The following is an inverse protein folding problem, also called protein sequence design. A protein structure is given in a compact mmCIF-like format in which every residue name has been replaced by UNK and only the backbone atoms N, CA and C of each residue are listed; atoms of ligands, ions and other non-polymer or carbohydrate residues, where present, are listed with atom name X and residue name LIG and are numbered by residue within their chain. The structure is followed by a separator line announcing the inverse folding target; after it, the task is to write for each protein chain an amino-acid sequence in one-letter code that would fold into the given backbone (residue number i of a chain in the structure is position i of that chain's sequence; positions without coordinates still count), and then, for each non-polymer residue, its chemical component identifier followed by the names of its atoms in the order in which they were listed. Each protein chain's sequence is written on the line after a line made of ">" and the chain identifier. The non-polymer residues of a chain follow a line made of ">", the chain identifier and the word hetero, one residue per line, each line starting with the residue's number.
data_IF_669567627775
#
_entry.id   IF_669567627775
#
_cell.length_a   1.000
_cell.length_b   1.000
_cell.length_c   1.000
_cell.angle_alpha   90.00
_cell.angle_beta   90.00
_cell.angle_gamma   90.00
#
_symmetry.space_group_name_H-M   'P 1'
#
loop_
_entity.id
_entity.type
_entity.pdbx_description
1 polymer ?
#
# COMPACT_ATOMS: atom_id res chain seq x y z
N UNK A 1 -4.37 -4.05 -44.97
CA UNK A 1 -4.60 -3.03 -44.66
C UNK A 1 -4.38 -2.87 -43.13
N UNK A 2 -4.36 -3.88 -42.39
CA UNK A 2 -4.78 -3.71 -41.07
C UNK A 2 -4.20 -4.25 -39.82
N UNK A 3 -2.95 -5.01 -39.97
CA UNK A 3 -2.39 -5.72 -39.29
C UNK A 3 -1.21 -4.92 -38.33
N UNK A 4 -0.79 -3.75 -38.43
CA UNK A 4 -0.09 -2.70 -38.11
C UNK A 4 -0.80 -1.78 -37.68
N UNK A 5 -2.28 -1.41 -37.43
CA UNK A 5 -3.19 -0.28 -36.80
C UNK A 5 -3.31 -0.99 -35.18
N UNK A 6 -3.37 -2.61 -35.10
CA UNK A 6 -3.48 -3.57 -34.03
C UNK A 6 -2.27 -3.50 -33.10
N UNK A 7 -1.07 -3.22 -33.78
CA UNK A 7 0.56 -2.94 -33.08
C UNK A 7 0.71 -1.63 -32.66
N UNK A 8 0.44 -0.68 -32.91
CA UNK A 8 0.66 0.84 -32.48
C UNK A 8 -0.54 1.66 -31.58
N UNK A 9 -1.54 0.78 -31.41
CA UNK A 9 -3.15 1.26 -30.96
C UNK A 9 -2.46 1.54 -29.57
N UNK A 10 -2.70 3.02 -28.83
CA UNK A 10 -2.17 3.49 -27.15
C UNK A 10 -2.83 2.74 -26.93
N UNK A 11 -2.16 1.81 -25.48
CA UNK A 11 -3.03 0.67 -24.74
C UNK A 11 -4.02 1.86 -24.12
N UNK A 12 -5.52 2.02 -23.81
CA UNK A 12 -6.45 2.63 -23.00
C UNK A 12 -5.49 2.96 -21.69
N UNK A 13 -5.05 4.20 -21.25
CA UNK A 13 -4.70 4.82 -19.96
C UNK A 13 -5.80 4.33 -19.15
N UNK A 14 -5.44 3.53 -18.48
CA UNK A 14 -6.83 3.21 -17.23
C UNK A 14 -6.84 4.54 -16.77
N UNK A 15 -8.72 4.81 -16.62
CA UNK A 15 -8.73 6.10 -15.31
C UNK A 15 -8.70 5.74 -14.54
N UNK A 16 -8.24 6.87 -13.71
CA UNK A 16 -7.44 6.56 -12.58
C UNK A 16 -8.60 6.45 -11.43
N UNK A 17 -9.07 5.37 -10.86
CA UNK A 17 -9.71 4.90 -9.97
C UNK A 17 -9.67 5.91 -8.71
N UNK A 18 -10.92 6.97 -8.64
CA UNK A 18 -10.82 7.69 -7.28
C UNK A 18 -11.97 6.69 -6.32
N UNK A 19 -11.73 6.73 -5.16
CA UNK A 19 -12.15 6.29 -4.03
C UNK A 19 -12.33 7.11 -2.79
N UNK A 20 -13.60 6.68 -2.39
CA UNK A 20 -13.98 7.39 -1.06
C UNK A 20 -13.53 7.25 0.31
N UNK A 21 -13.97 8.42 0.63
CA UNK A 21 -13.32 8.49 2.16
C UNK A 21 -13.54 7.25 3.13
N UNK A 22 -15.02 6.72 2.64
CA UNK A 22 -15.26 5.49 3.51
C UNK A 22 -14.27 4.66 2.93
N UNK A 23 -13.77 4.36 1.87
CA UNK A 23 -13.45 2.97 1.30
C UNK A 23 -11.82 2.97 1.70
N UNK A 24 -11.20 4.67 1.97
CA UNK A 24 -9.72 4.48 2.05
C UNK A 24 -9.74 4.06 3.95
N UNK A 25 -11.03 4.75 4.75
CA UNK A 25 -10.96 4.61 6.12
C UNK A 25 -11.42 2.77 6.14
N UNK A 26 -11.87 2.10 5.81
CA UNK A 26 -12.14 0.71 5.72
C UNK A 26 -11.15 0.00 5.46
N UNK A 27 -10.59 0.51 4.22
CA UNK A 27 -8.79 -0.35 4.12
C UNK A 27 -7.65 0.38 5.14
N UNK A 28 -7.97 1.46 5.44
CA UNK A 28 -6.63 1.69 6.98
C UNK A 28 -7.67 0.58 7.56
N UNK A 29 -8.28 0.20 8.29
CA UNK A 29 -9.15 -0.40 9.45
C UNK A 29 -8.36 -1.95 9.12
N UNK A 30 -8.72 -2.43 8.21
CA UNK A 30 -8.93 -3.88 7.17
C UNK A 30 -6.83 -4.09 7.67
N UNK A 31 -6.17 -3.33 6.99
CA UNK A 31 -4.55 -3.70 6.68
C UNK A 31 -4.31 -3.37 8.31
N UNK A 32 -4.64 -2.71 9.14
CA UNK A 32 -4.37 -2.34 10.31
C UNK A 32 -4.62 -3.54 11.68
N UNK A 33 -5.63 -3.94 11.08
CA UNK A 33 -6.56 -5.13 11.96
C UNK A 33 -5.39 -6.47 11.61
N UNK A 34 -5.03 -6.58 9.93
CA UNK A 34 -4.36 -7.50 9.37
C UNK A 34 -3.04 -7.63 9.66
N UNK A 35 -2.42 -6.34 9.69
CA UNK A 35 -0.89 -6.27 10.11
C UNK A 35 -0.89 -6.75 12.16
N UNK A 36 -1.67 -6.28 12.61
CA UNK A 36 -1.62 -6.63 14.10
C UNK A 36 -1.71 -8.07 14.71
N UNK A 37 -2.50 -8.67 13.47
CA UNK A 37 -2.93 -10.04 13.72
C UNK A 37 -1.32 -11.12 13.54
N UNK A 38 -0.35 -10.48 12.92
CA UNK A 38 0.63 -10.92 13.16
C UNK A 38 1.66 -9.88 13.22
N UNK A 39 1.85 -8.60 13.92
CA UNK A 39 2.90 -7.93 14.48
C UNK A 39 2.34 -7.23 15.68
N UNK A 40 1.61 -7.92 16.18
CA UNK A 40 0.86 -7.89 17.85
C UNK A 40 0.64 -6.28 17.56
N UNK A 41 0.05 -6.00 18.81
CA UNK A 41 -0.39 -3.83 18.45
C UNK A 41 0.20 -3.27 18.07
N UNK A 42 -0.28 -2.34 17.47
CA UNK A 42 0.23 -0.99 16.93
C UNK A 42 0.52 -0.30 17.78
N UNK A 43 1.92 0.90 17.91
CA UNK A 43 1.93 1.75 18.35
C UNK A 43 0.97 3.20 18.40
N UNK A 44 0.28 3.39 18.96
CA UNK A 44 -0.68 4.92 18.64
C UNK A 44 0.35 6.13 18.00
N UNK A 45 1.39 5.97 17.84
CA UNK A 45 2.23 7.07 17.03
C UNK A 45 3.02 6.34 15.54
N UNK A 46 1.98 7.45 14.85
CA UNK A 46 2.71 6.94 13.55
C UNK A 46 4.12 8.15 12.85
N UNK A 47 4.86 7.29 12.30
CA UNK A 47 5.97 8.29 11.69
C UNK A 47 6.04 8.56 10.19
N UNK A 48 5.18 10.03 10.10
CA UNK A 48 4.70 10.52 8.66
C UNK A 48 5.87 11.34 8.17
N UNK A 49 5.95 10.38 7.01
CA UNK A 49 6.83 11.47 5.67
C UNK A 49 6.91 12.95 6.18
N UNK A 50 7.73 13.25 5.85
CA UNK A 50 7.61 14.72 5.29
C UNK A 50 7.12 15.47 4.32
N UNK A 51 7.68 14.52 3.22
CA UNK A 51 7.50 14.30 1.31
C UNK A 51 6.16 13.32 2.16
N UNK A 52 4.88 13.46 1.51
CA UNK A 52 3.99 12.07 1.48
C UNK A 52 4.77 11.17 0.19
N UNK A 53 4.37 10.14 0.26
CA UNK A 53 4.77 9.06 -0.84
C UNK A 53 4.45 9.27 -2.24
N UNK A 54 2.55 9.55 -2.10
CA UNK A 54 2.20 9.85 -3.47
C UNK A 54 3.22 10.97 -4.15
N UNK A 55 3.57 11.73 -4.07
CA UNK A 55 4.02 12.79 -4.40
C UNK A 55 6.07 12.34 -4.71
N UNK A 56 5.86 11.39 -4.37
CA UNK A 56 7.79 10.84 -4.48
C UNK A 56 8.50 11.28 -2.73
N UNK A 57 8.12 11.11 -2.22
CA UNK A 57 8.67 11.25 -0.88
C UNK A 57 8.45 9.79 -0.39
N UNK A 58 8.82 9.90 1.25
CA UNK A 58 8.92 7.75 1.77
C UNK A 58 7.38 8.13 2.05
N UNK A 59 7.15 6.69 2.56
CA UNK A 59 6.12 6.23 3.53
C UNK A 59 6.35 6.53 5.01
N UNK A 60 4.90 6.57 5.24
CA UNK A 60 4.56 6.45 6.99
C UNK A 60 5.10 5.24 7.58
N UNK A 61 5.43 5.32 8.35
CA UNK A 61 6.21 4.44 9.81
C UNK A 61 5.09 4.09 10.97
N UNK A 62 4.11 2.90 10.59
CA UNK A 62 3.52 2.18 11.87
C UNK A 62 4.66 0.87 12.66
N UNK A 63 4.58 1.45 14.16
CA UNK A 63 5.70 0.66 15.03
C UNK A 63 4.62 -0.46 15.46
N UNK A 64 5.38 -1.51 15.94
CA UNK A 64 4.75 -2.76 16.41
C UNK A 64 6.22 -3.17 17.72
N UNK A 65 6.21 -2.68 18.46
CA UNK A 65 6.82 -2.95 19.78
C UNK A 65 6.81 -4.07 20.67
N UNK A 66 5.74 -4.99 20.24
CA UNK A 66 5.03 -5.84 21.44
C UNK A 66 5.10 -7.32 21.01
N UNK A 67 5.31 -7.35 19.56
CA UNK A 67 5.30 -9.23 18.98
C UNK A 67 6.44 -9.93 19.00
N UNK A 68 7.69 -8.94 18.95
CA UNK A 68 8.90 -9.59 18.92
C UNK A 68 10.07 -8.98 19.66
N UNK A 69 11.28 -10.07 19.53
CA UNK A 69 12.41 -8.83 20.36
C UNK A 69 12.75 -7.46 19.31
N UNK A 70 12.51 -6.44 20.06
CA UNK A 70 12.71 -5.34 19.09
C UNK A 70 11.62 -4.47 18.55
N UNK A 71 11.42 -3.43 17.49
CA UNK A 71 10.30 -3.07 16.94
C UNK A 71 10.02 -3.34 15.44
N UNK A 72 9.13 -4.14 15.13
CA UNK A 72 8.42 -4.36 14.07
C UNK A 72 8.14 -2.72 13.02
N UNK A 73 8.64 -2.48 11.88
CA UNK A 73 8.19 -1.50 11.19
C UNK A 73 7.60 -1.84 9.83
N UNK A 74 6.04 -1.51 9.53
CA UNK A 74 5.03 -1.67 8.48
C UNK A 74 4.85 -0.65 7.95
N UNK A 75 4.70 0.11 6.64
CA UNK A 75 3.50 0.54 5.68
C UNK A 75 2.01 0.15 5.60
N UNK A 76 1.61 0.77 5.46
CA UNK A 76 -0.08 0.69 4.80
C UNK A 76 -0.08 1.74 3.27
N UNK A 77 0.67 2.19 2.90
CA UNK A 77 0.76 3.11 1.82
C UNK A 77 0.73 3.25 0.24
N UNK A 78 1.27 1.71 -0.09
CA UNK A 78 1.84 1.46 -0.88
C UNK A 78 0.63 0.69 -1.89
N UNK A 79 -0.16 -0.34 -1.02
CA UNK A 79 -1.71 -0.31 -1.76
C UNK A 79 -2.67 0.52 -1.67
N UNK A 80 -3.70 0.31 -3.02
CA UNK A 80 -4.78 0.99 -2.95
C UNK A 80 -5.71 0.20 -2.58
N UNK A 81 -7.19 0.96 -2.41
CA UNK A 81 -8.07 0.01 -1.58
C UNK A 81 -9.02 -0.82 -2.39
N UNK A 82 -8.67 -1.22 -4.13
CA UNK A 82 -8.80 -2.43 -4.40
C UNK A 82 -7.93 -3.28 -4.84
N UNK A 83 -6.92 -3.20 -3.55
CA UNK A 83 -5.58 -3.87 -3.99
C UNK A 83 -4.45 -3.53 -4.71
N UNK A 84 -4.75 -2.99 -5.93
CA UNK A 84 -3.72 -2.24 -7.13
C UNK A 84 -2.44 -1.40 -6.16
N UNK A 85 -1.31 -1.71 -6.88
CA UNK A 85 -0.10 -1.30 -6.17
C UNK A 85 0.94 -1.64 -6.87
N UNK A 86 1.97 -1.66 -6.55
CA UNK A 86 3.49 -2.15 -7.41
C UNK A 86 2.56 -3.80 -7.77
N UNK A 87 3.75 -4.45 -9.06
CA UNK A 87 3.61 -5.57 -9.58
C UNK A 87 3.68 -6.63 -8.28
N UNK A 88 2.80 -7.51 -8.52
CA UNK A 88 2.42 -8.47 -6.99
C UNK A 88 4.04 -9.43 -7.73
N UNK A 89 4.09 -9.79 -6.26
CA UNK A 89 5.52 -10.57 -6.53
C UNK A 89 5.18 -12.34 -5.91
N UNK A 90 6.42 -13.07 -5.98
CA UNK A 90 5.71 -14.14 -5.42
C UNK A 90 5.08 -14.87 -4.29
N UNK A 91 5.02 -14.02 -3.09
CA UNK A 91 4.69 -14.06 -2.03
C UNK A 91 3.44 -12.73 -2.19
N UNK A 92 2.98 -12.10 -3.21
CA UNK A 92 1.77 -11.45 -2.91
C UNK A 92 2.38 -10.19 -3.09
N UNK A 93 1.55 -8.86 -2.47
CA UNK A 93 1.86 -7.55 -1.71
C UNK A 93 1.87 -7.37 -0.40
N UNK A 94 2.84 -7.43 0.31
CA UNK A 94 3.13 -7.69 1.14
C UNK A 94 4.29 -7.10 1.45
N UNK A 95 4.46 -5.29 2.67
CA UNK A 95 4.80 -4.38 3.21
C UNK A 95 5.76 -5.43 4.22
N UNK A 96 7.26 -5.77 3.88
CA UNK A 96 7.65 -5.64 5.62
C UNK A 96 8.84 -4.86 5.06
N UNK A 97 8.94 -3.78 6.43
CA UNK A 97 10.21 -3.04 6.52
C UNK A 97 10.83 -3.69 7.38
N UNK A 98 12.52 -4.43 7.16
CA UNK A 98 12.86 -5.03 8.29
C UNK A 98 13.55 -3.92 9.18
#
# INVERSE_FOLDING_TARGET
>A
MGFFKKLFGKPATPEPIEFTEQEYELDYEQKSQGLENILGKMHELVGHAIIPFAVGGAVDMYYFPQHIKGTGFATMEILEPDGSGPLPNRLGTYELVG
#
